data_IF_915648540029
#
_entry.id   IF_915648540029
#
_cell.length_a   1.000
_cell.length_b   1.000
_cell.length_c   1.000
_cell.angle_alpha   90.00
_cell.angle_beta   90.00
_cell.angle_gamma   90.00
#
_symmetry.space_group_name_H-M   'P 1'
#
loop_
_entity.id
_entity.type
_entity.pdbx_description
1 polymer ?
#
# COMPACT_ATOMS: atom_id res chain seq x y z
N UNK A 1 -0.11 -16.26 22.59
CA UNK A 1 -1.12 -16.18 21.32
C UNK A 1 -0.32 -14.23 20.54
N UNK A 2 0.29 -14.05 20.00
CA UNK A 2 0.26 -12.23 19.63
C UNK A 2 -0.80 -12.65 18.59
N UNK A 3 -1.34 -11.27 18.97
CA UNK A 3 -2.99 -11.01 18.22
C UNK A 3 -2.31 -10.16 16.87
N UNK A 4 -2.47 -9.99 15.87
CA UNK A 4 -2.31 -9.79 14.30
C UNK A 4 -2.44 -8.15 14.37
N UNK A 5 -1.35 -7.48 13.85
CA UNK A 5 -1.80 -5.97 13.89
C UNK A 5 -3.08 -5.35 13.14
N UNK A 6 -3.84 -6.26 12.31
CA UNK A 6 -4.94 -5.91 11.71
C UNK A 6 -6.36 -6.34 12.81
N UNK A 7 -6.39 -7.50 13.75
CA UNK A 7 -7.13 -7.57 15.40
C UNK A 7 -6.85 -5.98 15.88
N UNK A 8 -5.43 -5.68 16.15
CA UNK A 8 -5.12 -5.05 17.24
C UNK A 8 -6.01 -2.97 16.77
N UNK A 9 -5.73 -2.92 15.62
CA UNK A 9 -5.43 -1.73 15.02
C UNK A 9 -6.82 -1.29 13.60
N UNK A 10 -7.17 -2.65 13.09
CA UNK A 10 -8.75 -2.54 11.88
C UNK A 10 -9.53 -2.00 12.36
N UNK A 11 -9.90 -1.78 13.79
CA UNK A 11 -11.16 -0.96 13.97
C UNK A 11 -11.38 0.17 13.75
N UNK A 12 -9.65 1.00 13.81
CA UNK A 12 -9.36 2.70 13.88
C UNK A 12 -8.45 2.82 12.53
N UNK A 13 -8.15 2.08 11.99
CA UNK A 13 -7.00 2.50 11.08
C UNK A 13 -7.21 1.79 9.54
N UNK A 14 -7.11 2.01 8.28
CA UNK A 14 -6.65 1.08 7.57
C UNK A 14 -5.51 0.57 7.21
N UNK A 15 -5.48 -1.10 7.61
CA UNK A 15 -4.42 -1.41 7.97
C UNK A 15 -3.61 -2.02 6.18
N UNK A 16 -2.34 -1.31 5.46
CA UNK A 16 -1.73 -2.38 5.25
C UNK A 16 -0.73 -2.96 4.93
N UNK A 17 -1.01 -4.45 5.62
CA UNK A 17 0.09 -5.37 6.46
C UNK A 17 0.78 -6.12 4.97
N UNK A 18 2.23 -5.90 5.38
CA UNK A 18 3.25 -6.46 4.48
C UNK A 18 2.43 -8.27 4.14
N UNK A 19 2.23 -8.50 5.13
CA UNK A 19 2.44 -10.29 5.12
C UNK A 19 0.63 -10.80 4.32
N UNK A 20 -0.01 -9.64 4.20
CA UNK A 20 -0.99 -9.58 3.64
C UNK A 20 -1.86 -8.88 2.48
N UNK A 21 -0.75 -8.65 2.03
CA UNK A 21 -1.41 -7.51 0.79
C UNK A 21 -2.54 -7.62 -0.44
N UNK A 22 -2.66 -8.81 -0.72
CA UNK A 22 -3.88 -9.28 -2.07
C UNK A 22 -4.31 -10.16 -1.48
N UNK A 23 -5.48 -10.40 -1.97
CA UNK A 23 -6.30 -11.75 -2.15
C UNK A 23 -6.48 -11.87 -3.54
N UNK A 24 -6.43 -11.39 -4.72
CA UNK A 24 -6.14 -11.70 -5.81
C UNK A 24 -5.33 -12.71 -6.00
N UNK A 25 -4.99 -13.02 -7.15
CA UNK A 25 -3.66 -13.69 -8.26
C UNK A 25 -3.20 -12.80 -8.74
N UNK A 26 -3.58 -11.59 -9.75
CA UNK A 26 -2.85 -10.85 -10.19
C UNK A 26 -3.96 -9.75 -9.79
N UNK A 27 -2.99 -8.55 -10.06
CA UNK A 27 -3.69 -7.13 -10.09
C UNK A 27 -5.14 -7.03 -11.04
N UNK A 28 -4.97 -7.58 -11.69
CA UNK A 28 -6.56 -7.50 -12.34
C UNK A 28 -7.95 -8.13 -11.88
N UNK A 29 -7.44 -9.60 -11.00
CA UNK A 29 -8.47 -10.10 -10.20
C UNK A 29 -8.37 -9.13 -8.89
N UNK A 30 -7.50 -8.58 -8.27
CA UNK A 30 -7.65 -7.51 -6.78
C UNK A 30 -8.87 -6.27 -7.24
N UNK A 31 -8.00 -5.84 -8.35
CA UNK A 31 -9.11 -4.76 -8.84
C UNK A 31 -10.51 -4.89 -9.43
N UNK A 32 -10.69 -6.06 -9.67
CA UNK A 32 -12.01 -6.49 -9.76
C UNK A 32 -13.01 -6.53 -8.55
N UNK A 33 -11.95 -7.68 -7.44
CA UNK A 33 -12.63 -7.69 -6.20
C UNK A 33 -13.05 -6.52 -5.47
N UNK A 34 -11.95 -5.59 -5.53
CA UNK A 34 -12.17 -4.24 -4.90
C UNK A 34 -13.26 -3.41 -5.65
N UNK A 35 -13.89 -3.64 -6.82
CA UNK A 35 -14.88 -3.04 -7.77
C UNK A 35 -14.31 -1.70 -8.02
N UNK A 36 -12.78 -2.16 -8.37
CA UNK A 36 -12.10 -0.70 -9.25
C UNK A 36 -12.92 -0.43 -10.97
N UNK A 37 -12.96 0.77 -10.91
CA UNK A 37 -13.26 0.95 -12.14
C UNK A 37 -12.59 0.63 -13.53
N UNK A 38 -12.89 1.29 -14.92
CA UNK A 38 -12.85 0.86 -15.94
C UNK A 38 -11.51 1.39 -15.86
N UNK A 39 -9.75 1.21 -16.26
CA UNK A 39 -8.94 2.17 -16.37
C UNK A 39 -8.15 2.12 -15.51
N UNK A 40 -8.22 1.52 -14.37
CA UNK A 40 -7.55 1.36 -12.86
C UNK A 40 -6.59 0.86 -13.18
N UNK A 41 -6.00 -0.08 -14.37
CA UNK A 41 -4.95 -0.83 -14.13
C UNK A 41 -3.68 -0.10 -15.08
N UNK A 42 -4.07 0.53 -16.00
CA UNK A 42 -3.69 1.60 -17.02
C UNK A 42 -3.36 3.05 -15.61
N UNK A 43 -3.75 3.40 -15.25
CA UNK A 43 -3.74 4.56 -13.96
C UNK A 43 -2.64 4.07 -12.86
N UNK A 44 -2.68 3.01 -12.42
CA UNK A 44 -1.85 2.01 -11.05
C UNK A 44 -0.33 1.97 -12.08
N UNK A 45 -0.62 1.24 -13.52
CA UNK A 45 0.53 0.93 -13.83
C UNK A 45 1.37 2.39 -14.32
N UNK A 46 1.03 3.52 -14.54
CA UNK A 46 1.76 4.44 -14.72
C UNK A 46 2.50 5.37 -13.12
N UNK A 47 1.78 5.06 -11.95
CA UNK A 47 2.14 5.21 -11.10
C UNK A 47 3.64 4.02 -10.64
N UNK A 48 3.28 3.23 -10.97
CA UNK A 48 4.00 1.72 -10.25
C UNK A 48 5.80 2.31 -11.71
N UNK A 49 5.36 2.78 -12.24
CA UNK A 49 6.48 2.94 -13.08
C UNK A 49 7.67 4.27 -13.12
N UNK A 50 6.86 5.10 -12.05
CA UNK A 50 7.72 5.99 -11.34
C UNK A 50 8.31 5.21 -10.00
N UNK A 51 8.48 4.33 -9.91
CA UNK A 51 9.10 3.58 -9.14
C UNK A 51 10.05 2.35 -9.22
N UNK A 52 10.04 2.48 -10.79
CA UNK A 52 10.95 1.14 -11.94
C UNK A 52 9.95 -0.25 -11.82
N UNK A 53 8.49 -0.10 -11.45
CA UNK A 53 7.75 -1.48 -11.44
C UNK A 53 6.99 -0.89 -12.76
N UNK A 54 7.29 -2.34 -13.44
CA UNK A 54 6.35 -2.34 -14.99
C UNK A 54 5.11 -3.69 -14.16
N UNK A 55 3.93 -2.92 -14.66
CA UNK A 55 3.05 -3.89 -14.62
C UNK A 55 2.44 -4.63 -15.93
N UNK A 56 2.28 -5.96 -16.07
CA UNK A 56 2.38 -7.38 -17.12
C UNK A 56 0.47 -7.39 -16.86
N UNK A 57 0.11 -7.64 -17.88
CA UNK A 57 -1.32 -8.32 -17.90
C UNK A 57 -1.36 -9.19 -17.54
N UNK A 58 -2.07 -10.22 -16.70
CA UNK A 58 -2.19 -11.23 -16.13
C UNK A 58 -0.85 -12.22 -15.30
N UNK A 59 -0.10 -10.68 -14.92
CA UNK A 59 1.16 -11.45 -14.53
C UNK A 59 1.09 -11.74 -12.26
N UNK A 60 1.12 -12.62 -12.44
CA UNK A 60 0.98 -12.61 -11.25
C UNK A 60 1.66 -12.20 -9.95
N UNK A 61 0.98 -11.71 -9.09
CA UNK A 61 1.74 -10.62 -7.34
C UNK A 61 2.81 -10.87 -7.06
N UNK A 62 2.10 -12.68 -6.86
CA UNK A 62 3.46 -13.55 -6.06
C UNK A 62 4.66 -13.76 -7.13
N UNK A 63 4.50 -12.83 -8.05
CA UNK A 63 6.31 -13.27 -9.23
C UNK A 63 6.52 -11.57 -8.77
N UNK A 64 6.22 -10.57 -8.47
CA UNK A 64 7.03 -9.81 -8.03
C UNK A 64 7.72 -9.38 -6.94
N UNK A 65 8.81 -8.89 -6.62
CA UNK A 65 9.83 -9.09 -5.05
C UNK A 65 8.40 -8.50 -3.94
N UNK A 66 9.23 -8.78 -2.71
CA UNK A 66 8.19 -8.18 -1.78
C UNK A 66 7.84 -6.66 -1.41
N UNK A 67 9.14 -5.67 -2.04
CA UNK A 67 8.80 -4.21 -1.58
C UNK A 67 8.06 -3.88 -3.47
N UNK A 68 8.54 -4.41 -4.30
CA UNK A 68 7.10 -4.44 -5.93
C UNK A 68 6.14 -4.22 -5.22
N UNK A 69 5.67 -5.61 -4.82
CA UNK A 69 4.62 -6.10 -4.13
C UNK A 69 4.01 -4.79 -3.45
N UNK A 70 4.66 -4.46 -2.25
CA UNK A 70 3.79 -3.27 -1.09
C UNK A 70 3.78 -2.10 -1.80
N UNK A 71 4.81 -1.71 -2.97
CA UNK A 71 4.36 -0.26 -3.93
C UNK A 71 2.83 -1.14 -4.50
N UNK A 72 2.93 -1.84 -5.22
CA UNK A 72 1.88 -1.77 -5.89
C UNK A 72 0.08 -2.10 -5.19
N UNK A 73 0.54 -2.62 -3.95
CA UNK A 73 -0.62 -2.53 -2.85
C UNK A 73 -1.28 -1.07 -2.42
N UNK A 74 -0.13 -0.33 -2.33
CA UNK A 74 0.01 0.91 -2.00
C UNK A 74 -0.61 1.80 -2.79
N UNK A 75 -0.54 2.05 -4.17
CA UNK A 75 -1.02 2.71 -5.18
C UNK A 75 -2.13 2.19 -5.50
N UNK A 76 -2.46 0.85 -5.29
CA UNK A 76 -3.68 0.55 -5.47
C UNK A 76 -5.01 1.08 -4.62
N UNK A 77 -4.51 1.36 -3.58
CA UNK A 77 -5.47 1.42 -2.24
C UNK A 77 -5.60 3.10 -2.44
N UNK A 78 -3.97 3.55 -2.51
CA UNK A 78 -4.45 5.35 -2.72
C UNK A 78 -5.05 5.37 -3.99
N UNK A 79 -5.56 4.92 -4.93
CA UNK A 79 -6.48 5.14 -6.28
C UNK A 79 -7.57 4.99 -5.64
N UNK A 80 -8.26 4.16 -5.01
CA UNK A 80 -9.48 3.41 -4.33
C UNK A 80 -9.86 3.70 -3.01
N UNK A 81 -9.17 4.68 -2.18
CA UNK A 81 -9.63 5.07 -0.98
C UNK A 81 -10.13 6.09 -0.91
N UNK A 82 -11.62 6.67 -0.14
CA UNK A 82 -12.05 7.74 -0.10
C UNK A 82 -10.91 8.78 0.22
N UNK A 83 -11.42 10.58 -0.33
CA UNK A 83 -10.60 11.56 -0.30
C UNK A 83 -11.17 11.98 0.91
N UNK A 84 -11.10 11.28 2.03
CA UNK A 84 -11.96 12.37 3.48
C UNK A 84 -10.46 11.64 4.48
N UNK A 85 -10.56 12.18 5.83
CA UNK A 85 -9.95 11.90 6.36
C UNK A 85 -9.60 10.48 7.03
N UNK A 86 -8.46 9.99 6.90
CA UNK A 86 -8.23 8.06 6.71
C UNK A 86 -7.09 8.34 8.35
N UNK A 87 -6.82 6.94 8.93
CA UNK A 87 -5.89 6.70 9.13
C UNK A 87 -5.48 5.24 9.22
N UNK A 88 -4.27 5.56 8.41
CA UNK A 88 -3.85 4.26 7.36
C UNK A 88 -2.40 3.96 8.14
N UNK A 89 -2.64 2.53 8.28
CA UNK A 89 -1.33 2.22 8.85
C UNK A 89 -0.58 0.89 8.56
N UNK A 90 0.86 1.22 7.85
CA UNK A 90 1.81 0.28 7.13
C UNK A 90 2.99 -0.50 7.81
N UNK A 91 2.22 -1.39 7.94
CA UNK A 91 3.08 -2.59 8.90
C UNK A 91 3.96 -3.67 8.34
N UNK A 92 5.10 -3.17 8.12
CA UNK A 92 6.33 -3.71 8.11
C UNK A 92 6.71 -3.38 6.29
N UNK A 93 5.83 -2.35 5.90
CA UNK A 93 5.92 -1.65 4.62
C UNK A 93 7.05 -1.18 4.03
N UNK A 94 7.78 -0.43 5.00
CA UNK A 94 8.22 0.96 4.96
C UNK A 94 10.26 0.03 4.85
N UNK A 95 10.47 -1.30 5.38
CA UNK A 95 11.21 -1.59 5.88
C UNK A 95 11.67 -2.38 4.58
N UNK A 96 10.61 -2.73 3.42
CA UNK A 96 10.95 -3.39 2.42
C UNK A 96 11.30 -2.71 1.73
N UNK A 97 11.33 -1.74 1.61
CA UNK A 97 11.77 -0.49 0.82
C UNK A 97 12.90 0.10 0.93
N UNK A 98 13.45 0.40 -0.69
CA UNK A 98 14.89 0.98 -0.53
C UNK A 98 14.34 2.49 0.17
N UNK A 99 15.71 3.56 0.61
CA UNK A 99 15.33 4.72 1.15
C UNK A 99 14.43 5.73 -0.08
N UNK A 100 14.94 5.86 -1.45
CA UNK A 100 14.60 6.43 -2.49
C UNK A 100 12.90 5.81 -2.43
N UNK A 101 12.59 4.72 -2.84
CA UNK A 101 11.29 4.26 -2.94
C UNK A 101 10.19 4.44 -1.42
N UNK A 102 10.88 4.42 0.07
CA UNK A 102 10.43 5.13 0.73
C UNK A 102 9.66 6.38 1.00
N UNK A 103 10.46 7.40 0.69
CA UNK A 103 10.91 8.69 0.53
C UNK A 103 9.79 9.09 -0.85
N UNK A 104 9.52 8.43 -2.11
CA UNK A 104 8.69 8.22 -2.60
C UNK A 104 7.34 8.16 -2.34
N UNK A 105 7.29 6.99 -1.43
CA UNK A 105 5.63 6.79 -1.48
C UNK A 105 5.05 7.33 -0.31
N UNK A 106 6.02 8.25 0.46
CA UNK A 106 5.47 8.58 1.55
C UNK A 106 5.23 9.93 1.04
N UNK A 107 6.09 10.55 0.06
CA UNK A 107 5.31 11.63 -1.00
C UNK A 107 4.08 11.24 -1.83
N UNK A 108 4.12 10.26 -2.56
CA UNK A 108 2.74 10.11 -2.99
C UNK A 108 1.71 9.52 -1.90
N UNK A 109 1.75 9.26 -0.63
CA UNK A 109 0.66 9.25 0.18
C UNK A 109 0.28 10.47 0.53
N UNK A 110 1.01 11.70 0.64
CA UNK A 110 0.62 13.13 0.74
C UNK A 110 0.21 13.82 0.21
N UNK A 111 0.49 13.27 -1.24
CA UNK A 111 -0.24 14.12 -2.76
C UNK A 111 -1.05 13.61 -2.78
N UNK A 112 -1.67 12.20 -2.88
CA UNK A 112 -3.12 11.46 -3.27
C UNK A 112 -4.04 11.40 -1.87
N UNK A 113 -3.47 11.25 -0.84
CA UNK A 113 -4.00 11.76 0.33
C UNK A 113 -3.74 12.07 1.36
N UNK A 114 -3.61 13.63 0.75
CA UNK A 114 -3.70 14.91 2.13
C UNK A 114 -4.08 15.40 3.27
N UNK A 115 -5.41 14.50 3.27
CA UNK A 115 -6.27 14.40 4.61
C UNK A 115 -6.03 13.11 5.36
N UNK A 116 -5.00 12.21 4.80
CA UNK A 116 -5.03 10.79 5.71
C UNK A 116 -3.95 11.11 6.48
N UNK A 117 -3.83 10.91 7.66
CA UNK A 117 -2.87 10.37 8.38
C UNK A 117 -1.73 9.17 8.85
N UNK A 118 -0.78 9.06 8.34
CA UNK A 118 0.24 7.96 8.13
C UNK A 118 0.90 7.62 9.22
N UNK A 119 0.48 6.01 9.70
CA UNK A 119 1.32 5.74 10.23
C UNK A 119 2.25 4.46 10.25
N UNK A 120 3.01 3.87 10.88
CA UNK A 120 4.24 2.89 10.68
C UNK A 120 4.16 1.89 11.69
N UNK A 121 3.58 0.27 11.39
CA UNK A 121 3.77 -0.38 12.74
C UNK A 121 5.19 -1.38 12.37
N UNK A 122 6.20 -0.78 13.34
CA UNK A 122 7.80 -1.72 13.28
C UNK A 122 8.10 -2.87 14.17
N UNK A 123 7.33 -2.31 15.35
CA UNK A 123 7.41 -2.78 16.75
C UNK A 123 6.08 -3.15 17.31
N UNK A 124 5.59 -2.86 18.67
CA UNK A 124 4.42 -2.99 19.20
C UNK A 124 3.11 -1.79 18.86
N UNK A 125 3.59 -0.32 18.69
CA UNK A 125 2.92 0.53 18.21
C UNK A 125 2.76 1.24 17.38
N UNK A 126 1.91 1.59 16.77
CA UNK A 126 1.92 2.72 15.66
C UNK A 126 2.82 4.01 15.60
N UNK A 127 3.31 4.40 14.94
CA UNK A 127 4.46 5.78 15.06
C UNK A 127 4.05 6.46 13.31
N UNK A 128 3.41 7.91 13.98
CA UNK A 128 3.39 8.43 12.63
C UNK A 128 4.68 8.39 11.49
N UNK A 129 4.58 8.26 10.22
CA UNK A 129 5.09 7.78 9.21
C UNK A 129 5.88 9.31 9.40
N UNK A 130 7.28 9.42 8.78
CA UNK A 130 7.81 10.56 8.70
C UNK A 130 8.73 11.31 9.69
N UNK A 131 8.43 10.01 11.25
CA UNK A 131 9.66 10.30 12.73
C UNK A 131 10.65 9.48 12.63
N UNK A 132 10.72 9.12 11.18
CA UNK A 132 12.53 8.21 10.86
C UNK A 132 13.29 9.65 10.24
N UNK A 133 13.72 10.33 10.49
CA UNK A 133 14.70 11.31 10.01
C UNK A 133 15.86 10.59 10.44
#
# INVERSE_FOLDING_TARGET
MNASPLTLHGRDHCVIDMHNLFVGTTLEDELLLLGAGEGALADIGRECALFGVRLEPGRLLSSYSGGEQAIICCLTLMALLPRRPLRILLVHVLETLSPRNRELLLDRFATVLPEADLFTLVGKEPLPAGSHA
#
